data_IF_735386452264
#
_entry.id   IF_735386452264
#
_cell.length_a   1.000
_cell.length_b   1.000
_cell.length_c   1.000
_cell.angle_alpha   90.00
_cell.angle_beta   90.00
_cell.angle_gamma   90.00
#
_symmetry.space_group_name_H-M   'P 1'
#
loop_
_entity.id
_entity.type
_entity.pdbx_description
1 polymer ?
#
# COMPACT_ATOMS: atom_id res chain seq x y z
N UNK A 1 -0.23 -4.16 -1.41
CA UNK A 1 -1.46 -5.05 -1.28
C UNK A 1 -0.64 -6.43 -1.35
N UNK A 2 -2.40 -6.75 -0.60
CA UNK A 2 -2.58 -7.96 0.02
C UNK A 2 -2.16 -9.02 -1.68
N UNK A 3 -1.99 -10.11 -1.37
CA UNK A 3 -2.05 -11.01 -2.04
C UNK A 3 -3.63 -12.08 -2.03
N UNK A 4 -3.83 -12.86 -3.24
CA UNK A 4 -5.02 -13.52 -3.32
C UNK A 4 -4.87 -14.87 -4.16
N UNK A 5 -5.37 -15.96 -3.58
CA UNK A 5 -5.50 -17.20 -4.84
C UNK A 5 -6.70 -18.14 -4.41
N UNK A 6 -6.76 -19.42 -5.26
CA UNK A 6 -7.78 -20.45 -4.66
C UNK A 6 -6.76 -21.47 -3.92
N UNK A 7 -7.40 -22.29 -2.89
CA UNK A 7 -6.80 -22.92 -2.07
C UNK A 7 -7.85 -23.91 -1.69
N UNK A 8 -7.11 -25.15 -1.69
CA UNK A 8 -7.49 -26.36 -0.65
C UNK A 8 -7.13 -26.18 0.70
N UNK A 9 -7.97 -25.49 1.36
CA UNK A 9 -7.34 -25.65 3.45
C UNK A 9 -7.92 -26.70 4.28
N UNK A 10 -6.42 -27.27 4.86
CA UNK A 10 -7.29 -28.01 5.76
C UNK A 10 -7.01 -27.49 7.15
N UNK A 11 -8.06 -27.37 7.54
CA UNK A 11 -8.08 -26.73 9.20
C UNK A 11 -8.59 -27.70 10.09
N UNK A 12 -8.76 -27.50 11.23
CA UNK A 12 -8.97 -28.06 12.64
C UNK A 12 -10.90 -28.39 11.94
N UNK A 13 -11.17 -27.77 11.74
CA UNK A 13 -12.67 -27.60 12.28
C UNK A 13 -12.83 -28.47 10.93
N UNK A 14 -11.74 -28.60 9.58
CA UNK A 14 -12.47 -29.68 8.49
C UNK A 14 -11.80 -28.80 7.26
N UNK A 15 -12.48 -29.69 6.11
CA UNK A 15 -11.16 -29.19 4.54
C UNK A 15 -12.39 -28.66 3.70
N UNK A 16 -12.09 -27.54 3.04
CA UNK A 16 -12.77 -27.03 1.90
C UNK A 16 -11.83 -26.54 0.97
N UNK A 17 -12.17 -26.22 -0.30
CA UNK A 17 -11.88 -25.30 -1.29
C UNK A 17 -12.64 -23.93 -0.90
N UNK A 18 -11.39 -22.73 -1.04
CA UNK A 18 -11.57 -21.48 -0.82
C UNK A 18 -10.90 -20.38 -1.53
N UNK A 19 -10.98 -19.48 -0.77
CA UNK A 19 -9.93 -18.16 -0.77
C UNK A 19 -9.17 -17.34 0.17
N UNK A 20 -7.89 -18.14 -0.02
CA UNK A 20 -7.11 -17.48 0.32
C UNK A 20 -6.22 -16.18 0.04
N UNK A 21 -6.13 -15.27 1.21
CA UNK A 21 -5.73 -14.38 1.06
C UNK A 21 -4.78 -13.61 2.33
N UNK A 22 -3.78 -13.07 1.68
CA UNK A 22 -2.74 -12.06 2.56
C UNK A 22 -3.19 -10.96 2.33
N UNK A 23 -3.52 -10.21 3.50
CA UNK A 23 -3.70 -9.30 4.07
C UNK A 23 -2.96 -8.48 5.19
N UNK A 24 -1.72 -8.20 5.07
CA UNK A 24 -0.38 -8.12 5.73
C UNK A 24 -1.04 -7.27 7.14
N UNK A 25 -0.89 -7.63 8.67
CA UNK A 25 -0.19 -8.93 9.03
C UNK A 25 -1.03 -9.95 9.19
N UNK A 26 -2.05 -10.60 7.97
CA UNK A 26 -3.14 -10.98 8.68
C UNK A 26 -3.00 -12.28 6.87
N UNK A 27 -2.83 -13.64 7.24
CA UNK A 27 -3.68 -14.37 6.77
C UNK A 27 -5.16 -15.14 6.52
N UNK A 28 -5.70 -14.80 5.61
CA UNK A 28 -7.28 -15.03 5.69
C UNK A 28 -7.77 -15.99 4.65
N UNK A 29 -8.27 -17.38 5.28
CA UNK A 29 -8.82 -18.40 4.33
C UNK A 29 -10.61 -18.25 4.61
N UNK A 30 -10.97 -18.05 2.95
CA UNK A 30 -12.18 -17.98 3.10
C UNK A 30 -12.99 -19.00 2.15
N UNK A 31 -13.51 -19.97 3.12
CA UNK A 31 -14.39 -21.37 2.47
C UNK A 31 -15.45 -21.77 2.70
N UNK A 32 -15.97 -23.51 2.74
CA UNK A 32 -16.93 -23.54 3.83
C UNK A 32 -16.25 -23.58 5.25
N UNK A 33 -15.31 -23.75 5.69
CA UNK A 33 -14.33 -23.60 6.95
C UNK A 33 -13.60 -22.23 6.36
N UNK A 34 -13.21 -21.51 7.47
CA UNK A 34 -13.06 -20.43 7.70
C UNK A 34 -11.28 -20.10 8.69
N UNK A 35 -10.72 -19.17 8.41
CA UNK A 35 -9.53 -19.08 9.39
C UNK A 35 -8.96 -17.93 9.19
N UNK A 36 -8.51 -16.94 10.22
CA UNK A 36 -8.18 -15.87 10.41
C UNK A 36 -6.24 -15.74 11.10
N UNK A 37 -5.47 -15.62 10.62
CA UNK A 37 -4.37 -16.07 10.87
C UNK A 37 -3.04 -14.88 11.19
N UNK A 38 -2.28 -14.82 12.17
CA UNK A 38 -1.72 -13.63 12.59
C UNK A 38 -0.94 -13.59 13.44
N UNK A 39 0.30 -13.13 13.87
CA UNK A 39 1.65 -13.43 15.02
C UNK A 39 2.04 -14.63 15.27
N UNK A 40 1.70 -15.32 16.22
CA UNK A 40 2.13 -16.11 16.19
C UNK A 40 2.09 -17.25 15.57
N UNK A 41 0.77 -17.74 15.08
CA UNK A 41 0.02 -18.58 14.25
C UNK A 41 0.80 -18.78 12.83
N UNK A 42 1.65 -17.38 12.39
CA UNK A 42 2.58 -17.15 11.36
C UNK A 42 3.97 -17.27 11.44
N UNK A 43 4.29 -17.72 13.04
CA UNK A 43 5.28 -18.36 13.49
C UNK A 43 6.12 -19.66 12.64
N UNK A 44 6.68 -19.71 12.07
CA UNK A 44 7.51 -20.79 11.14
C UNK A 44 6.55 -21.32 9.92
N UNK A 45 5.71 -20.57 9.66
CA UNK A 45 5.21 -20.69 7.92
C UNK A 45 6.43 -21.29 7.43
N UNK A 46 5.94 -22.02 6.50
CA UNK A 46 6.54 -22.37 5.41
C UNK A 46 6.07 -23.47 4.40
N UNK A 47 6.63 -23.56 2.87
CA UNK A 47 6.05 -24.21 2.24
C UNK A 47 6.77 -26.03 2.32
N UNK A 48 5.86 -26.58 1.85
CA UNK A 48 6.04 -27.93 1.32
C UNK A 48 5.43 -28.54 0.71
N UNK A 49 6.21 -28.78 -1.04
CA UNK A 49 5.88 -28.83 -1.99
C UNK A 49 4.68 -27.44 -2.54
N UNK A 50 3.41 -27.87 -2.73
CA UNK A 50 2.03 -26.89 -3.07
C UNK A 50 1.68 -26.28 -1.94
N UNK A 51 1.84 -26.79 -0.56
CA UNK A 51 1.25 -26.71 0.56
C UNK A 51 2.06 -25.25 1.37
N UNK A 52 1.25 -24.00 1.77
CA UNK A 52 1.55 -23.40 2.57
C UNK A 52 1.55 -24.52 4.06
N UNK A 53 2.29 -24.46 5.09
CA UNK A 53 1.72 -25.24 6.34
C UNK A 53 2.25 -23.93 7.43
N UNK A 54 1.10 -23.92 8.36
CA UNK A 54 1.57 -23.00 9.42
C UNK A 54 1.81 -23.75 10.81
N UNK A 55 1.98 -23.57 12.26
CA UNK A 55 2.60 -23.75 12.89
C UNK A 55 1.67 -24.86 13.71
N UNK A 56 0.64 -24.55 13.76
CA UNK A 56 -0.84 -25.61 14.19
C UNK A 56 -0.77 -26.97 12.87
N UNK A 57 0.16 -27.00 12.06
CA UNK A 57 -0.39 -28.08 10.97
C UNK A 57 -1.47 -27.65 10.03
N UNK A 58 -1.99 -26.60 10.62
CA UNK A 58 -3.20 -26.22 9.22
C UNK A 58 -2.36 -26.26 7.83
N UNK A 59 -3.27 -26.62 6.77
CA UNK A 59 -2.36 -26.91 5.54
C UNK A 59 -3.08 -25.97 4.26
N UNK A 60 -2.14 -25.09 3.52
CA UNK A 60 -3.62 -24.38 1.98
C UNK A 60 -2.38 -25.05 1.07
N UNK A 61 -3.00 -25.87 0.34
CA UNK A 61 -2.35 -26.50 -0.99
C UNK A 61 -2.99 -25.51 -2.32
N UNK A 62 -2.27 -24.52 -2.68
CA UNK A 62 -2.28 -23.70 -3.68
C UNK A 62 -1.74 -24.73 -5.01
N UNK A 63 -1.92 -23.64 -6.05
CA UNK A 63 -1.34 -24.19 -7.50
C UNK A 63 0.17 -24.33 -7.60
N UNK A 64 0.79 -25.19 -8.08
CA UNK A 64 2.20 -25.50 -8.61
C UNK A 64 2.72 -24.17 -8.21
N UNK A 65 3.57 -24.04 -7.14
CA UNK A 65 5.01 -23.52 -7.35
C UNK A 65 4.76 -22.27 -7.01
N UNK A 66 3.33 -21.67 -6.06
CA UNK A 66 2.68 -20.93 -5.94
C UNK A 66 3.01 -20.65 -4.25
N UNK A 67 3.24 -21.93 -3.06
CA UNK A 67 3.76 -21.72 -2.08
C UNK A 67 4.70 -21.32 -1.19
N UNK A 68 5.71 -21.61 -2.40
CA UNK A 68 7.46 -20.42 -1.52
C UNK A 68 7.12 -19.10 -1.71
N UNK A 69 6.39 -18.76 -3.00
CA UNK A 69 6.19 -17.41 -3.35
C UNK A 69 5.12 -16.23 -2.21
N UNK A 70 4.17 -17.53 -2.03
CA UNK A 70 3.61 -17.29 -0.26
C UNK A 70 4.12 -16.85 0.86
N UNK A 71 5.12 -17.88 0.96
CA UNK A 71 5.62 -18.28 2.30
C UNK A 71 6.62 -16.37 2.35
N UNK A 72 7.29 -17.26 1.31
CA UNK A 72 8.62 -15.38 1.04
C UNK A 72 7.69 -13.90 1.16
N UNK A 73 6.85 -13.50 0.36
CA UNK A 73 6.18 -12.77 0.54
C UNK A 73 4.98 -12.51 2.50
N UNK A 74 4.92 -13.57 3.22
CA UNK A 74 4.56 -13.36 4.13
C UNK A 74 5.34 -13.11 5.53
N UNK A 75 6.74 -13.86 4.90
CA UNK A 75 8.15 -13.46 5.85
C UNK A 75 8.71 -12.29 5.84
N UNK A 76 8.41 -11.65 4.39
CA UNK A 76 9.15 -10.16 3.84
C UNK A 76 7.59 -9.67 2.99
N UNK A 77 6.91 -8.94 4.47
CA UNK A 77 6.13 -8.13 4.05
C UNK A 77 6.47 -6.53 3.89
N UNK A 78 5.93 -5.68 2.50
CA UNK A 78 6.49 -4.90 1.89
C UNK A 78 6.75 -3.63 3.26
N UNK A 79 7.34 -2.94 3.04
CA UNK A 79 7.70 -1.83 3.69
C UNK A 79 6.98 -0.72 3.37
N UNK A 80 6.51 0.76 3.90
CA UNK A 80 5.94 1.49 3.72
C UNK A 80 6.49 2.18 2.58
N UNK A 81 7.82 2.64 2.28
CA UNK A 81 8.16 2.63 1.19
C UNK A 81 8.13 1.89 -0.09
N UNK A 82 7.79 0.62 0.10
CA UNK A 82 7.67 -0.43 -1.08
C UNK A 82 6.09 -0.38 -1.36
N UNK A 83 5.29 0.11 -0.75
CA UNK A 83 3.75 0.34 -0.67
C UNK A 83 3.93 1.77 -1.24
N UNK A 84 4.36 2.60 -1.42
CA UNK A 84 4.16 4.44 -1.93
C UNK A 84 5.10 4.09 -3.61
N UNK A 85 6.06 3.11 -3.17
CA UNK A 85 6.32 3.14 -4.79
C UNK A 85 7.79 3.52 -4.74
N UNK A 86 8.50 4.11 -3.25
CA UNK A 86 10.12 4.79 -3.95
C UNK A 86 10.92 3.55 -3.97
N UNK A 87 12.00 4.24 -4.82
CA UNK A 87 12.72 2.98 -5.52
C UNK A 87 14.15 4.02 -5.62
N UNK A 88 15.49 3.61 -5.40
CA UNK A 88 16.73 4.10 -5.77
C UNK A 88 16.52 4.86 -7.22
N UNK A 89 16.87 6.28 -6.82
CA UNK A 89 17.42 7.24 -8.41
C UNK A 89 16.24 8.01 -8.94
N UNK A 90 14.91 8.11 -7.84
CA UNK A 90 13.53 8.62 -8.52
C UNK A 90 13.87 9.67 -7.83
N UNK A 91 13.22 11.02 -8.41
CA UNK A 91 13.49 12.53 -7.90
C UNK A 91 12.04 12.90 -7.48
N UNK A 92 12.26 12.79 -5.88
CA UNK A 92 11.44 12.66 -4.69
C UNK A 92 11.05 13.92 -4.39
N UNK A 93 9.98 14.69 -3.99
CA UNK A 93 9.94 15.97 -3.53
C UNK A 93 8.73 15.57 -1.85
N UNK A 94 8.99 16.32 -1.33
CA UNK A 94 7.89 16.38 0.31
C UNK A 94 7.38 18.04 0.15
N UNK A 95 6.31 18.32 0.50
CA UNK A 95 5.28 19.35 0.57
C UNK A 95 4.78 19.09 1.45
N UNK A 96 5.36 19.40 2.63
CA UNK A 96 4.23 20.13 4.20
C UNK A 96 4.00 17.98 4.94
N UNK A 97 4.28 17.57 4.27
CA UNK A 97 4.21 16.09 5.29
C UNK A 97 5.56 15.77 6.15
N UNK A 98 4.67 16.34 7.52
CA UNK A 98 5.50 16.29 8.39
C UNK A 98 5.43 14.94 9.44
N UNK A 99 5.77 13.62 9.21
CA UNK A 99 6.06 12.15 9.45
C UNK A 99 7.77 12.21 9.90
N UNK A 100 7.98 12.39 11.41
CA UNK A 100 9.75 12.22 11.21
C UNK A 100 9.73 10.26 10.73
N UNK A 101 9.05 9.38 11.36
CA UNK A 101 9.16 8.15 10.74
C UNK A 101 9.77 7.96 9.36
N UNK A 102 8.74 8.62 8.34
CA UNK A 102 8.61 8.64 7.19
C UNK A 102 10.12 8.80 6.14
N UNK A 103 10.20 10.10 7.11
CA UNK A 103 11.65 11.26 6.59
C UNK A 103 12.81 10.49 6.89
N UNK A 104 12.95 9.65 7.73
CA UNK A 104 14.01 8.49 8.94
C UNK A 104 14.10 7.73 7.20
N UNK A 105 12.88 7.04 7.31
CA UNK A 105 12.76 5.80 5.90
C UNK A 105 12.93 6.02 4.99
N UNK A 106 12.52 7.15 4.23
CA UNK A 106 12.90 7.66 3.06
C UNK A 106 14.19 8.11 2.44
N UNK A 107 15.56 8.81 3.73
CA UNK A 107 16.24 8.75 3.30
C UNK A 107 17.74 7.87 3.44
N UNK A 108 16.66 6.73 3.51
CA UNK A 108 17.38 5.57 3.50
C UNK A 108 17.80 5.13 2.17
N UNK A 109 16.38 5.44 1.19
CA UNK A 109 16.67 5.10 -0.01
C UNK A 109 16.71 5.94 -1.29
N UNK A 110 16.41 7.11 -0.79
CA UNK A 110 16.40 8.64 -2.29
C UNK A 110 16.67 9.80 -0.94
N UNK A 111 17.64 10.61 -1.79
CA UNK A 111 17.69 11.93 -0.90
C UNK A 111 16.24 12.82 -1.45
N UNK A 112 15.47 12.76 -0.56
CA UNK A 112 14.27 14.06 -1.02
C UNK A 112 14.72 15.49 -0.93
N UNK A 113 13.88 16.49 -1.86
CA UNK A 113 13.98 18.06 -1.66
C UNK A 113 12.46 17.73 -1.06
N UNK A 114 12.68 18.97 -0.33
CA UNK A 114 11.65 20.02 0.26
C UNK A 114 10.87 21.21 0.38
N UNK A 115 9.87 21.80 -0.26
CA UNK A 115 9.06 22.66 -0.34
C UNK A 115 8.16 22.72 -1.04
N UNK A 116 7.32 23.60 -1.78
CA UNK A 116 6.44 23.21 -2.52
C UNK A 116 6.36 22.70 -3.57
N UNK A 117 5.54 21.98 -4.01
CA UNK A 117 5.72 21.16 -4.88
C UNK A 117 5.99 21.85 -6.91
N UNK A 118 5.29 22.62 -6.58
CA UNK A 118 5.12 23.70 -8.04
C UNK A 118 6.20 24.35 -8.24
N UNK A 119 7.21 24.61 -7.14
CA UNK A 119 8.78 24.87 -7.37
C UNK A 119 9.81 23.80 -7.88
N UNK A 120 9.05 22.84 -7.95
CA UNK A 120 9.93 21.64 -9.19
C UNK A 120 9.42 21.12 -10.13
N UNK A 121 10.30 20.38 -11.02
CA UNK A 121 10.23 19.85 -12.36
C UNK A 121 10.60 18.63 -12.49
N UNK A 122 10.16 17.89 -13.04
CA UNK A 122 10.39 16.61 -13.72
C UNK A 122 10.40 15.49 -12.31
N UNK A 123 9.27 15.60 -11.33
CA UNK A 123 9.35 14.94 -10.41
C UNK A 123 8.74 13.43 -10.46
N UNK A 124 9.37 12.04 -9.98
CA UNK A 124 9.09 11.29 -10.03
C UNK A 124 7.65 11.05 -8.91
N UNK A 125 8.00 10.98 -7.73
CA UNK A 125 7.14 11.34 -6.38
C UNK A 125 6.71 12.71 -5.91
N UNK A 126 5.82 13.19 -5.67
CA UNK A 126 5.69 14.25 -4.81
C UNK A 126 4.20 14.00 -4.25
N UNK A 127 4.73 13.89 -2.77
CA UNK A 127 3.98 13.60 -1.52
C UNK A 127 3.79 14.69 -0.89
N UNK A 128 2.48 15.46 -0.72
CA UNK A 128 1.77 16.37 -0.70
C UNK A 128 1.08 16.62 0.97
N UNK A 129 1.15 17.00 1.69
CA UNK A 129 0.04 17.23 3.11
C UNK A 129 -1.32 17.81 2.87
N UNK A 130 -2.41 17.26 2.91
CA UNK A 130 -3.98 17.86 3.01
C UNK A 130 -4.40 17.75 4.52
N UNK A 131 -4.93 18.53 4.68
CA UNK A 131 -5.26 18.54 5.92
C UNK A 131 -6.93 19.53 5.71
N UNK A 132 -7.35 20.17 4.49
CA UNK A 132 -8.23 20.76 4.29
C UNK A 132 -8.80 20.92 2.74
N UNK A 133 -9.70 21.37 2.29
CA UNK A 133 -10.18 21.33 0.67
C UNK A 133 -9.24 22.51 -0.01
N UNK A 134 -8.53 23.65 0.32
CA UNK A 134 -8.14 24.59 -0.15
C UNK A 134 -7.07 24.32 -0.76
N UNK A 135 -6.35 23.29 -0.02
CA UNK A 135 -4.70 22.44 0.24
C UNK A 135 -5.08 21.68 -1.08
N UNK A 136 -6.59 21.33 -1.58
CA UNK A 136 -6.39 20.75 -2.54
C UNK A 136 -6.44 21.44 -4.27
N UNK A 137 -6.45 22.89 -3.78
CA UNK A 137 -6.88 23.85 -5.04
C UNK A 137 -5.25 23.68 -5.85
N UNK A 138 -4.43 23.24 -4.99
CA UNK A 138 -3.00 23.30 -5.70
C UNK A 138 -2.60 22.19 -7.16
N UNK A 139 -3.68 21.07 -6.93
CA UNK A 139 -3.53 20.13 -8.00
C UNK A 139 -3.35 19.82 -9.06
N UNK A 140 -3.65 21.32 -9.85
CA UNK A 140 -3.41 21.21 -11.36
C UNK A 140 -1.87 21.70 -11.76
N UNK A 141 -1.41 22.83 -10.46
CA UNK A 141 -0.37 23.37 -10.57
C UNK A 141 0.66 21.87 -9.90
N UNK A 142 -0.03 21.31 -9.34
CA UNK A 142 1.67 20.28 -8.48
C UNK A 142 1.57 19.36 -9.83
N UNK A 143 0.36 19.00 -10.52
CA UNK A 143 0.27 17.86 -11.69
C UNK A 143 1.19 19.00 -12.39
N UNK A 144 1.60 19.96 -12.60
CA UNK A 144 3.01 20.55 -13.72
C UNK A 144 4.06 20.27 -13.61
N UNK A 145 4.30 19.78 -12.27
CA UNK A 145 5.59 19.60 -11.90
C UNK A 145 6.22 17.60 -11.91
N UNK A 146 5.14 17.11 -12.16
CA UNK A 146 5.56 15.66 -12.28
C UNK A 146 6.55 15.45 -13.82
N UNK A 147 7.28 14.57 -13.68
CA UNK A 147 7.59 13.80 -14.54
C UNK A 147 6.34 13.02 -15.87
N UNK A 148 6.56 12.58 -16.89
CA UNK A 148 5.72 11.51 -17.67
C UNK A 148 5.11 10.55 -16.78
N UNK A 149 6.13 9.96 -16.15
CA UNK A 149 5.04 8.60 -15.19
C UNK A 149 4.94 9.11 -14.06
N UNK A 150 5.20 10.40 -13.50
CA UNK A 150 5.31 11.04 -12.08
C UNK A 150 4.12 10.64 -11.15
N UNK A 151 4.23 10.87 -10.05
CA UNK A 151 2.71 10.54 -9.47
C UNK A 151 2.78 11.46 -8.30
N UNK A 152 1.49 12.15 -8.09
CA UNK A 152 1.17 12.48 -6.32
C UNK A 152 0.88 11.87 -5.39
N UNK A 153 1.27 11.46 -4.51
CA UNK A 153 0.34 11.20 -3.11
C UNK A 153 -0.08 12.01 -2.00
N UNK A 154 -1.35 12.37 -2.02
CA UNK A 154 -1.65 13.00 -0.66
C UNK A 154 -1.79 12.41 0.13
N UNK A 155 -1.23 12.98 1.08
CA UNK A 155 -1.13 12.53 2.63
C UNK A 155 -2.07 13.50 3.52
N UNK A 156 -3.13 12.58 3.72
CA UNK A 156 -4.21 13.20 4.70
C UNK A 156 -4.73 12.31 6.30
N UNK A 157 -5.16 12.80 6.95
CA UNK A 157 -5.58 12.86 8.33
C UNK A 157 -6.65 11.24 7.78
N UNK A 158 -6.62 10.14 8.56
CA UNK A 158 -7.73 9.50 8.52
C UNK A 158 -8.30 9.19 9.84
N UNK A 159 -9.63 9.01 9.92
CA UNK A 159 -10.33 8.31 10.95
C UNK A 159 -11.56 8.89 11.09
N UNK A 160 -12.89 8.88 11.94
CA UNK A 160 -14.15 9.76 12.28
C UNK A 160 -14.01 10.68 12.53
N UNK A 161 -12.71 11.66 12.92
CA UNK A 161 -12.28 12.85 13.30
C UNK A 161 -11.59 13.97 11.73
N UNK A 162 -11.19 13.21 11.00
CA UNK A 162 -10.80 13.46 9.80
C UNK A 162 -11.23 14.46 9.35
N UNK A 163 -10.37 16.16 9.50
CA UNK A 163 -11.22 17.11 8.93
C UNK A 163 -11.40 17.23 7.07
N UNK A 164 -10.74 16.31 6.35
CA UNK A 164 -11.09 15.66 4.95
C UNK A 164 -11.70 14.44 4.54
N UNK A 165 -12.26 14.27 3.98
CA UNK A 165 -12.84 12.70 3.56
C UNK A 165 -12.01 12.06 2.43
N UNK A 166 -11.50 11.31 1.99
CA UNK A 166 -11.10 10.26 1.17
C UNK A 166 -12.08 10.41 -0.56
N UNK A 167 -13.43 10.70 -0.68
CA UNK A 167 -14.38 11.12 -1.59
C UNK A 167 -13.71 12.71 -1.54
N UNK A 168 -13.91 13.58 -0.86
CA UNK A 168 -13.41 15.23 -1.54
C UNK A 168 -12.16 15.20 -2.35
N UNK A 169 -10.93 14.37 -1.19
CA UNK A 169 -9.68 14.20 -2.42
C UNK A 169 -9.81 13.76 -3.09
N UNK A 170 -10.80 12.54 -3.83
CA UNK A 170 -10.82 12.52 -4.76
C UNK A 170 -11.73 12.72 -5.99
N UNK A 171 -12.49 13.93 -5.56
CA UNK A 171 -13.10 14.87 -6.30
C UNK A 171 -12.89 15.64 -7.09
N UNK A 172 -11.72 16.34 -6.27
CA UNK A 172 -10.35 17.20 -6.05
C UNK A 172 -9.73 16.80 -7.42
N UNK A 173 -8.90 15.32 -6.82
CA UNK A 173 -8.40 14.87 -8.14
C UNK A 173 -8.82 14.97 -9.71
N UNK A 174 -9.95 14.28 -9.16
CA UNK A 174 -10.75 13.96 -10.52
C UNK A 174 -11.01 15.15 -11.61
N UNK A 175 -11.64 16.42 -10.82
CA UNK A 175 -11.68 17.81 -11.46
C UNK A 175 -10.95 18.16 -11.56
N UNK A 176 -9.12 17.95 -12.00
CA UNK A 176 -8.50 18.57 -12.63
C UNK A 176 -7.36 17.13 -13.58
N UNK A 177 -8.06 16.54 -13.71
CA UNK A 177 -7.48 15.62 -14.87
C UNK A 177 -6.52 14.44 -14.36
N UNK A 178 -6.47 14.12 -12.84
CA UNK A 178 -5.77 13.20 -12.27
C UNK A 178 -7.11 11.46 -11.87
N UNK A 179 -5.78 10.61 -12.46
CA UNK A 179 -6.68 9.50 -11.61
C UNK A 179 -5.83 8.87 -10.46
N UNK A 180 -7.01 8.10 -9.24
CA UNK A 180 -6.72 7.36 -8.18
C UNK A 180 -5.84 5.96 -8.77
N UNK A 181 -5.03 5.67 -8.27
CA UNK A 181 -4.39 4.09 -8.66
C UNK A 181 -3.89 3.60 -7.58
N UNK A 182 -4.22 4.00 -6.39
CA UNK A 182 -3.61 3.30 -5.13
C UNK A 182 -4.16 4.01 -4.20
N UNK A 183 -4.60 3.50 -2.80
CA UNK A 183 -4.35 4.20 -1.67
C UNK A 183 -3.58 2.96 -0.60
N UNK A 184 -2.97 3.37 0.57
CA UNK A 184 -2.61 2.79 1.32
C UNK A 184 -2.41 3.29 2.78
N UNK A 185 -2.37 2.47 3.70
CA UNK A 185 -2.03 3.23 4.97
C UNK A 185 -0.65 3.77 5.12
N UNK A 186 -0.73 5.28 5.59
CA UNK A 186 0.52 5.95 5.65
C UNK A 186 1.20 5.78 6.68
N UNK A 187 0.53 6.48 8.21
CA UNK A 187 0.67 5.71 9.37
C UNK A 187 -0.31 5.57 10.41
N UNK A 188 0.13 5.61 11.47
CA UNK A 188 -1.74 5.35 12.58
C UNK A 188 -2.73 6.22 12.23
N UNK A 189 -1.77 7.51 11.86
CA UNK A 189 -3.06 8.67 12.00
C UNK A 189 -3.29 9.11 10.09
N UNK A 190 -2.19 8.77 8.79
CA UNK A 190 -2.70 9.17 7.83
C UNK A 190 -2.93 7.90 7.49
N UNK A 191 -3.76 8.29 6.04
CA UNK A 191 -4.17 7.46 4.92
C UNK A 191 -2.85 8.51 4.03
N UNK A 192 -2.79 7.45 2.49
CA UNK A 192 -2.04 8.23 1.44
C UNK A 192 -2.74 7.63 0.04
N UNK A 193 -3.27 8.62 -0.45
CA UNK A 193 -3.68 8.34 -1.85
C UNK A 193 -2.99 8.66 -3.27
N UNK A 194 -2.76 7.52 -4.55
CA UNK A 194 -1.68 8.06 -5.22
C UNK A 194 -2.69 8.16 -6.48
N UNK A 195 -2.15 9.40 -7.17
CA UNK A 195 -2.68 10.34 -8.50
C UNK A 195 -1.51 10.13 -9.57
N UNK A 196 -1.61 9.73 -10.99
CA UNK A 196 -1.55 9.96 -12.11
C UNK A 196 -2.45 10.32 -12.89
N UNK A 197 -1.46 11.70 -14.10
CA UNK A 197 -2.38 11.67 -15.44
C UNK A 197 -3.14 11.23 -15.86
N UNK A 198 -4.26 11.29 -16.45
CA UNK A 198 -5.05 10.27 -17.12
C UNK A 198 -4.28 10.01 -18.41
N UNK A 199 -4.57 8.91 -19.09
CA UNK A 199 -3.84 8.97 -20.27
C UNK A 199 -5.30 9.55 -20.86
N UNK A 200 -4.72 10.29 -22.41
CA UNK A 200 -5.65 10.61 -22.89
C UNK A 200 -6.35 9.57 -24.03
#
# INVERSE_FOLDING_TARGET
>A
MGKEARAWGQLSDGESDGKLLWEPPKLIFRGAVRGIYQGHALRDIRAEGDDIVLSDGTRFTLDPGQADKWVHAILNPPTRLDKLGVKPGMSVVIDGVDDEDFLDELSTRVEAQVGPGEDFEDVDLLFVAADDLGQLDRLEDLQGALAEKGAIWVVSQKGKTAPLKDTDVLAAARGVGLSDTKVCAFSKTHTALRFVRRKG
#
